data_IF_216724642030
#
_entry.id   IF_216724642030
#
_cell.length_a   1.000
_cell.length_b   1.000
_cell.length_c   1.000
_cell.angle_alpha   90.00
_cell.angle_beta   90.00
_cell.angle_gamma   90.00
#
_symmetry.space_group_name_H-M   'P 1'
#
loop_
_entity.id
_entity.type
_entity.pdbx_description
1 polymer ?
#
# COMPACT_ATOMS: atom_id res chain seq x y z
N UNK A 1 3.78 26.11 -23.06
CA UNK A 1 4.63 25.76 -22.15
C UNK A 1 4.06 25.37 -20.70
N UNK A 2 2.85 26.27 -20.25
CA UNK A 2 2.14 26.17 -19.23
C UNK A 2 1.49 24.56 -18.81
N UNK A 3 1.13 24.19 -19.44
CA UNK A 3 0.27 22.98 -19.74
C UNK A 3 1.19 21.90 -19.69
N UNK A 4 2.45 21.80 -20.08
CA UNK A 4 3.37 20.75 -20.06
C UNK A 4 3.97 20.49 -19.09
N UNK A 5 4.68 21.73 -17.99
CA UNK A 5 4.89 22.37 -17.03
C UNK A 5 3.91 21.69 -16.22
N UNK A 6 2.60 22.13 -15.73
CA UNK A 6 1.71 21.52 -15.18
C UNK A 6 1.61 20.47 -15.06
N UNK A 7 1.75 19.38 -16.34
CA UNK A 7 1.31 17.90 -16.22
C UNK A 7 2.49 17.14 -15.61
N UNK A 8 3.72 17.68 -15.89
CA UNK A 8 5.09 17.12 -15.53
C UNK A 8 5.26 17.51 -13.83
N UNK A 9 4.86 19.14 -13.83
CA UNK A 9 4.47 18.81 -11.94
C UNK A 9 3.96 18.20 -11.11
N UNK A 10 2.46 17.70 -11.64
CA UNK A 10 1.34 17.42 -11.36
C UNK A 10 1.76 15.73 -10.81
N UNK A 11 2.26 15.11 -12.60
CA UNK A 11 2.63 13.52 -12.20
C UNK A 11 3.85 13.40 -11.53
N UNK A 12 4.93 14.37 -11.50
CA UNK A 12 6.27 13.69 -10.82
C UNK A 12 6.18 14.28 -9.51
N UNK A 13 6.19 15.60 -9.32
CA UNK A 13 6.36 16.44 -7.71
C UNK A 13 4.96 16.39 -6.86
N UNK A 14 3.49 17.42 -7.24
CA UNK A 14 2.45 16.89 -6.69
C UNK A 14 2.15 15.85 -6.21
N UNK A 15 1.91 14.48 -6.99
CA UNK A 15 1.12 13.25 -6.80
C UNK A 15 2.41 12.07 -6.06
N UNK A 16 3.64 12.17 -5.55
CA UNK A 16 4.22 12.02 -5.14
C UNK A 16 4.75 12.93 -3.27
N UNK A 17 4.31 13.77 -3.24
CA UNK A 17 4.21 14.81 -1.75
C UNK A 17 3.17 15.00 -1.56
N UNK A 18 2.25 14.97 -2.09
CA UNK A 18 0.62 15.42 -1.80
C UNK A 18 -0.41 14.13 -2.19
N UNK A 19 -1.19 13.65 -1.34
CA UNK A 19 -2.24 12.64 -1.56
C UNK A 19 -3.30 13.62 -2.43
N UNK A 20 -4.36 12.86 -3.37
CA UNK A 20 -4.94 13.38 -4.36
C UNK A 20 -5.67 14.63 -4.15
N UNK A 21 -5.97 14.25 -2.88
CA UNK A 21 -7.44 15.17 -2.02
C UNK A 21 -6.44 15.92 -1.99
N UNK A 22 -5.09 16.83 -0.93
CA UNK A 22 -4.94 17.93 -1.19
C UNK A 22 -4.46 18.69 -2.05
N UNK A 23 -4.23 17.85 -3.50
CA UNK A 23 -4.60 18.68 -5.21
C UNK A 23 -5.37 19.10 -5.36
N UNK A 24 -6.35 18.41 -5.08
CA UNK A 24 -7.78 18.82 -5.46
C UNK A 24 -8.22 19.77 -5.44
N UNK A 25 -7.78 19.93 -3.70
CA UNK A 25 -8.17 21.12 -3.07
C UNK A 25 -7.79 22.16 -3.32
N UNK A 26 -6.14 21.97 -3.46
CA UNK A 26 -5.32 23.33 -3.82
C UNK A 26 -5.72 23.67 -5.08
N UNK A 27 -6.11 23.00 -6.34
CA UNK A 27 -6.49 23.53 -7.56
C UNK A 27 -8.14 24.09 -7.32
N UNK A 28 -8.72 24.03 -6.68
CA UNK A 28 -10.06 24.48 -6.23
C UNK A 28 -10.06 25.86 -5.64
N UNK A 29 -9.17 25.96 -4.79
CA UNK A 29 -8.86 27.37 -3.97
C UNK A 29 -7.64 28.04 -4.62
N UNK A 30 -7.11 27.71 -5.59
CA UNK A 30 -6.40 28.74 -6.29
C UNK A 30 -7.67 29.11 -7.88
N UNK A 31 -8.14 28.40 -8.45
CA UNK A 31 -9.66 28.81 -9.23
C UNK A 31 -10.45 29.91 -8.48
N UNK A 32 -10.54 29.30 -7.24
CA UNK A 32 -11.42 29.94 -6.41
C UNK A 32 -10.86 31.71 -6.45
N UNK A 33 -10.25 31.98 -6.05
CA UNK A 33 -9.19 33.00 -6.03
C UNK A 33 -8.63 33.87 -7.34
N UNK A 34 -8.69 33.49 -8.66
CA UNK A 34 -8.25 33.94 -9.32
C UNK A 34 -9.94 34.15 -9.69
N UNK A 35 -11.19 33.72 -10.08
CA UNK A 35 -12.72 33.66 -10.44
C UNK A 35 -12.82 35.19 -9.36
N UNK A 36 -12.48 35.35 -8.13
CA UNK A 36 -12.86 36.11 -7.35
C UNK A 36 -11.99 37.60 -7.58
N UNK A 37 -10.72 37.64 -7.98
CA UNK A 37 -9.99 38.33 -8.68
C UNK A 37 -10.05 39.39 -9.96
N UNK A 38 -11.18 38.38 -10.75
CA UNK A 38 -11.48 38.75 -11.82
C UNK A 38 -12.93 39.63 -11.85
N UNK A 39 -13.61 38.67 -10.93
CA UNK A 39 -15.33 39.63 -10.38
C UNK A 39 -15.15 41.20 -9.93
N UNK A 40 -13.33 41.06 -9.12
CA UNK A 40 -13.72 42.19 -8.16
C UNK A 40 -13.13 43.58 -8.93
N UNK A 41 -12.72 43.14 -9.44
CA UNK A 41 -11.57 44.49 -10.80
C UNK A 41 -10.21 44.95 -9.62
N UNK A 42 -9.89 46.01 -10.11
CA UNK A 42 -8.59 46.45 -9.73
C UNK A 42 -8.51 47.07 -8.01
N UNK A 43 -9.51 46.33 -7.49
CA UNK A 43 -9.50 46.86 -5.65
C UNK A 43 -8.47 46.05 -5.22
N UNK A 44 -7.11 46.43 -5.27
CA UNK A 44 -6.20 45.47 -4.40
C UNK A 44 -6.16 45.22 -3.12
N UNK A 45 -6.52 45.87 -1.82
CA UNK A 45 -6.92 45.76 -0.75
C UNK A 45 -8.27 44.01 -0.59
N UNK A 46 -9.47 44.24 -1.47
CA UNK A 46 -10.26 43.30 -1.47
C UNK A 46 -9.36 41.94 -1.73
N UNK A 47 -8.56 42.38 -2.90
CA UNK A 47 -8.04 40.89 -3.35
C UNK A 47 -6.97 39.77 -2.14
N UNK A 48 -6.66 40.86 -1.61
CA UNK A 48 -5.72 40.17 -0.40
C UNK A 48 -6.17 39.76 0.61
N UNK A 49 -7.35 40.48 1.11
CA UNK A 49 -8.27 39.60 1.94
C UNK A 49 -9.46 38.28 1.49
N UNK A 50 -9.69 38.85 0.55
CA UNK A 50 -10.68 37.94 -0.29
C UNK A 50 -9.45 35.72 -0.32
N UNK A 51 -8.39 36.80 -0.45
CA UNK A 51 -7.19 35.60 -0.87
C UNK A 51 -6.96 35.23 0.59
N UNK A 52 -6.74 35.77 1.69
CA UNK A 52 -6.82 35.04 2.85
C UNK A 52 -8.32 34.40 3.37
N UNK A 53 -8.82 35.02 3.09
CA UNK A 53 -10.54 34.19 3.67
C UNK A 53 -10.23 32.60 2.87
N UNK A 54 -10.29 32.75 1.81
CA UNK A 54 -9.87 31.63 1.08
C UNK A 54 -9.02 30.07 1.57
N UNK A 55 -8.02 31.14 2.09
CA UNK A 55 -6.91 30.10 2.63
C UNK A 55 -7.25 29.49 3.88
N UNK A 56 -7.88 30.45 4.58
CA UNK A 56 -8.73 30.21 5.95
C UNK A 56 -9.53 29.05 6.11
N UNK A 57 -10.62 29.61 4.95
CA UNK A 57 -11.46 28.41 4.39
C UNK A 57 -11.20 26.88 4.48
N UNK A 58 -10.05 27.20 3.47
CA UNK A 58 -9.29 25.86 2.68
C UNK A 58 -8.63 24.91 4.11
N UNK A 59 -8.06 25.97 4.65
CA UNK A 59 -7.53 25.51 5.81
C UNK A 59 -8.29 24.41 7.03
N UNK A 60 -9.76 25.33 7.36
CA UNK A 60 -10.46 24.61 8.19
C UNK A 60 -11.43 23.29 7.29
N UNK A 61 -11.50 23.89 6.30
CA UNK A 61 -12.31 22.45 5.65
C UNK A 61 -11.03 21.16 5.87
N UNK A 62 -9.62 21.15 5.41
CA UNK A 62 -9.14 20.84 5.33
C UNK A 62 -8.80 19.66 6.79
N UNK A 63 -8.89 20.81 7.81
CA UNK A 63 -9.17 20.10 9.27
C UNK A 63 -10.24 19.37 9.48
N UNK A 64 -11.67 20.14 8.97
CA UNK A 64 -12.82 19.12 9.38
C UNK A 64 -13.05 18.22 8.05
N UNK A 65 -12.32 17.98 7.51
CA UNK A 65 -12.13 16.61 6.49
C UNK A 65 -11.47 15.39 6.84
N UNK A 66 -10.27 15.59 7.82
CA UNK A 66 -9.33 14.81 8.05
C UNK A 66 -9.82 13.58 8.65
N UNK A 67 -10.94 13.34 9.49
CA UNK A 67 -11.60 12.75 10.03
C UNK A 67 -12.27 11.73 9.34
N UNK A 68 -12.66 12.25 8.05
CA UNK A 68 -13.48 11.49 7.12
C UNK A 68 -12.54 11.36 5.69
N UNK A 69 -11.31 11.19 6.09
CA UNK A 69 -10.42 10.45 4.79
C UNK A 69 -10.73 9.16 4.47
N UNK A 70 -11.02 8.57 3.38
CA UNK A 70 -11.14 7.58 3.12
C UNK A 70 -10.00 6.33 3.33
N UNK A 71 -9.14 6.62 3.32
CA UNK A 71 -7.61 6.38 3.29
C UNK A 71 -7.43 6.01 4.79
N UNK A 72 -7.13 5.14 5.43
CA UNK A 72 -5.97 5.48 6.83
C UNK A 72 -4.79 5.82 6.41
N UNK A 73 -3.92 5.43 5.30
CA UNK A 73 -2.88 6.11 4.48
C UNK A 73 -3.14 6.11 3.18
N UNK A 74 -2.69 7.30 2.51
CA UNK A 74 -2.70 7.34 0.46
C UNK A 74 -1.28 7.53 0.37
N UNK A 75 -0.81 6.65 -0.38
CA UNK A 75 0.29 6.34 -1.09
C UNK A 75 0.46 7.09 -2.82
N UNK A 76 1.94 6.48 -3.42
CA UNK A 76 2.10 6.70 -4.60
C UNK A 76 0.88 5.32 -5.17
N UNK A 77 1.32 4.86 -4.82
CA UNK A 77 0.37 3.07 -5.13
C UNK A 77 -1.02 2.89 -4.82
N UNK A 78 -1.20 3.32 -3.49
CA UNK A 78 -2.62 2.64 -2.90
C UNK A 78 -3.60 3.75 -1.82
N UNK A 79 -4.60 3.62 -2.25
CA UNK A 79 -5.55 4.46 -1.05
C UNK A 79 -5.80 3.34 0.28
N UNK A 80 -5.18 3.19 1.21
CA UNK A 80 -4.84 2.12 2.13
C UNK A 80 -5.61 2.43 3.29
N UNK A 81 -6.59 1.30 3.61
CA UNK A 81 -7.69 1.38 4.76
C UNK A 81 -7.61 0.14 5.47
N UNK A 82 -7.51 0.58 6.90
CA UNK A 82 -7.50 -0.71 8.07
C UNK A 82 -9.29 -0.46 8.65
N UNK A 83 -9.74 -2.05 8.63
CA UNK A 83 -10.84 -2.35 9.37
C UNK A 83 -10.74 -2.74 10.60
N UNK A 84 -11.53 -3.27 11.42
CA UNK A 84 -11.58 -4.29 12.57
C UNK A 84 -13.23 -5.23 12.21
N UNK A 85 -12.91 -6.32 11.74
CA UNK A 85 -14.29 -7.24 11.59
C UNK A 85 -14.06 -8.44 12.22
N UNK A 86 -15.19 -9.15 13.18
CA UNK A 86 -15.34 -9.90 13.62
C UNK A 86 -15.31 -11.30 12.47
N UNK A 87 -14.53 -12.34 12.95
CA UNK A 87 -15.05 -13.65 11.56
C UNK A 87 -14.71 -14.97 12.81
N UNK A 88 -15.65 -15.37 12.65
CA UNK A 88 -16.16 -16.69 13.40
C UNK A 88 -16.17 -16.21 14.82
N UNK A 89 -16.34 -15.20 15.77
CA UNK A 89 -15.86 -14.51 16.98
C UNK A 89 -15.00 -14.21 17.44
N UNK A 90 -14.07 -14.15 16.56
CA UNK A 90 -12.78 -13.58 16.49
C UNK A 90 -12.00 -11.91 15.73
N UNK A 91 -11.78 -11.58 16.60
CA UNK A 91 -11.56 -10.13 15.86
C UNK A 91 -10.01 -10.19 14.84
N UNK A 92 -10.58 -10.00 13.87
CA UNK A 92 -9.32 -9.75 12.73
C UNK A 92 -9.39 -8.43 11.98
N UNK A 93 -7.96 -7.93 11.25
CA UNK A 93 -7.64 -6.42 10.89
C UNK A 93 -7.77 -6.84 9.48
N UNK A 94 -8.50 -6.45 8.72
CA UNK A 94 -8.72 -6.69 7.01
C UNK A 94 -8.24 -5.08 6.90
N UNK A 95 -7.39 -5.76 5.66
CA UNK A 95 -6.58 -4.76 4.86
C UNK A 95 -7.62 -4.74 3.53
N UNK A 96 -7.73 -3.34 3.03
CA UNK A 96 -8.05 -3.08 1.89
C UNK A 96 -7.54 -1.48 1.30
N UNK A 97 -6.76 -2.48 -0.20
CA UNK A 97 -6.06 -1.68 -0.66
C UNK A 97 -7.20 -1.14 -2.11
N UNK A 98 -7.15 0.50 -1.95
CA UNK A 98 -8.18 0.92 -3.19
C UNK A 98 -9.60 0.37 -2.57
N UNK A 99 -10.60 -0.43 -3.49
CA UNK A 99 -11.32 -1.10 -3.06
C UNK A 99 -11.47 -2.58 -2.92
N UNK A 100 -10.28 -3.27 -2.74
CA UNK A 100 -9.95 -4.60 -2.92
C UNK A 100 -9.62 -5.00 -1.84
N UNK A 101 -10.39 -6.67 -1.01
CA UNK A 101 -9.61 -6.55 0.20
C UNK A 101 -8.67 -7.29 0.22
N UNK A 102 -7.31 -7.49 0.49
CA UNK A 102 -5.75 -7.88 0.43
C UNK A 102 -5.54 -8.66 1.38
N UNK A 103 -6.03 -8.59 2.32
CA UNK A 103 -6.42 -9.67 3.49
C UNK A 103 -6.99 -9.60 4.78
N UNK A 104 -6.90 -10.93 5.50
CA UNK A 104 -7.62 -10.59 6.96
C UNK A 104 -6.49 -11.51 7.91
N UNK A 105 -6.15 -10.37 8.83
CA UNK A 105 -4.96 -10.63 9.33
C UNK A 105 -5.18 -10.79 11.21
N UNK A 106 -5.36 -12.21 11.99
CA UNK A 106 -5.21 -11.87 13.12
C UNK A 106 -3.60 -11.59 14.18
N UNK A 107 -4.26 -10.87 14.95
CA UNK A 107 -4.00 -10.33 15.85
C UNK A 107 -2.90 -11.19 16.84
N UNK A 108 -3.74 -11.91 17.30
CA UNK A 108 -3.38 -12.68 18.06
C UNK A 108 -3.20 -14.10 18.23
N UNK A 109 -3.46 -14.65 16.74
CA UNK A 109 -3.32 -16.28 16.45
C UNK A 109 -2.39 -15.67 14.62
N UNK A 110 -1.04 -15.72 14.66
CA UNK A 110 -0.57 -15.42 13.68
C UNK A 110 -0.83 -16.94 12.61
N UNK A 111 -1.06 -18.29 13.15
CA UNK A 111 -1.30 -19.15 12.85
C UNK A 111 -2.97 -19.39 11.72
N UNK A 112 -3.59 -18.48 12.00
CA UNK A 112 -4.91 -18.19 11.59
C UNK A 112 -5.05 -18.03 9.88
N UNK A 113 -5.49 -18.70 9.00
CA UNK A 113 -5.58 -18.21 7.78
C UNK A 113 -7.04 -17.62 7.78
N UNK A 114 -7.74 -16.81 7.67
CA UNK A 114 -8.98 -16.38 6.98
C UNK A 114 -9.12 -16.37 5.53
N UNK A 115 -7.90 -16.25 4.84
CA UNK A 115 -8.38 -16.46 3.07
C UNK A 115 -7.94 -17.59 2.99
N UNK A 116 -9.09 -18.49 1.99
CA UNK A 116 -9.56 -20.03 1.39
C UNK A 116 -8.07 -19.63 0.51
N UNK A 117 -7.38 -18.80 -0.41
CA UNK A 117 -6.47 -19.05 -1.10
C UNK A 117 -4.47 -19.20 0.03
N UNK A 118 -4.79 -18.65 0.98
CA UNK A 118 -3.69 -18.91 2.11
C UNK A 118 -3.73 -20.14 2.62
N UNK A 119 -5.08 -21.27 2.43
CA UNK A 119 -5.08 -22.37 3.19
C UNK A 119 -4.71 -23.19 2.28
N UNK A 120 -4.47 -23.19 1.01
CA UNK A 120 -3.81 -23.77 -0.20
C UNK A 120 -2.69 -23.60 -0.25
N UNK A 121 -2.08 -22.39 0.38
CA UNK A 121 -1.12 -22.16 0.66
C UNK A 121 0.14 -22.84 1.38
N UNK A 122 -0.30 -22.89 2.80
CA UNK A 122 -0.38 -23.39 3.59
C UNK A 122 -0.21 -24.89 3.64
N UNK A 123 -1.29 -25.98 2.62
CA UNK A 123 -0.97 -27.03 2.43
C UNK A 123 0.13 -27.39 1.22
N UNK A 124 0.51 -26.74 0.51
CA UNK A 124 1.45 -26.59 -0.79
C UNK A 124 2.94 -26.34 0.66
N UNK A 125 2.39 -25.35 1.36
CA UNK A 125 4.03 -25.49 2.19
C UNK A 125 4.09 -26.72 2.80
N UNK A 126 3.19 -27.31 3.72
CA UNK A 126 3.29 -28.93 4.48
C UNK A 126 3.74 -29.72 3.71
N UNK A 127 3.75 -29.46 2.49
CA UNK A 127 4.23 -31.00 0.93
C UNK A 127 5.68 -30.18 0.92
N UNK A 128 6.19 -29.49 1.25
CA UNK A 128 7.26 -29.34 1.04
C UNK A 128 8.25 -29.10 2.07
N UNK A 129 7.77 -28.70 3.33
CA UNK A 129 8.32 -28.85 4.61
C UNK A 129 8.93 -30.34 5.28
N UNK A 130 8.17 -31.49 4.68
CA UNK A 130 8.60 -33.03 4.31
C UNK A 130 9.49 -33.34 4.33
N UNK A 131 9.91 -31.96 3.39
CA UNK A 131 11.75 -32.68 2.82
C UNK A 131 12.68 -31.83 3.59
N UNK A 132 12.45 -30.79 3.84
CA UNK A 132 13.15 -29.71 4.98
C UNK A 132 12.32 -29.12 5.40
N UNK A 133 12.55 -29.12 6.90
CA UNK A 133 11.88 -27.87 8.23
C UNK A 133 12.16 -26.50 8.04
N UNK A 134 13.56 -26.61 7.40
CA UNK A 134 13.74 -24.72 7.28
C UNK A 134 13.60 -24.43 5.79
N UNK A 135 12.33 -23.78 5.64
CA UNK A 135 12.24 -23.41 3.99
C UNK A 135 12.84 -21.82 3.92
N UNK A 136 13.21 -21.69 2.54
CA UNK A 136 13.46 -20.60 1.52
C UNK A 136 12.48 -19.69 0.98
N UNK A 137 12.05 -19.32 1.32
CA UNK A 137 10.50 -18.38 0.56
C UNK A 137 10.26 -17.21 0.48
N UNK A 138 9.87 -16.60 -0.65
CA UNK A 138 9.98 -15.60 -1.34
C UNK A 138 8.13 -15.31 -1.86
N UNK A 139 8.34 -14.30 -1.28
CA UNK A 139 6.99 -13.95 -1.03
C UNK A 139 6.87 -12.20 -2.30
N UNK A 140 5.86 -12.14 -2.85
CA UNK A 140 5.80 -11.28 -4.25
C UNK A 140 5.05 -10.58 -3.87
N UNK A 141 4.87 -9.33 -3.62
CA UNK A 141 3.57 -8.59 -3.07
C UNK A 141 3.56 -9.01 -1.10
N UNK A 142 3.63 -8.24 0.05
CA UNK A 142 3.30 -8.28 0.99
C UNK A 142 1.94 -8.10 1.67
N UNK A 143 1.12 -7.52 1.17
CA UNK A 143 -0.39 -7.39 1.78
C UNK A 143 0.02 -7.31 3.14
N UNK A 144 -1.07 -7.91 3.98
CA UNK A 144 -1.42 -8.08 5.28
C UNK A 144 -0.05 -8.68 5.96
N UNK A 145 0.68 -8.93 5.19
CA UNK A 145 1.41 -9.84 5.72
C UNK A 145 1.30 -11.22 6.75
N UNK A 146 0.11 -11.86 6.69
CA UNK A 146 -0.45 -12.69 7.28
C UNK A 146 0.04 -14.25 6.59
N UNK A 147 0.63 -14.11 5.89
CA UNK A 147 0.89 -15.75 5.26
C UNK A 147 2.72 -15.57 5.86
N UNK A 148 3.53 -14.68 5.64
CA UNK A 148 4.94 -14.30 5.97
C UNK A 148 4.95 -15.05 7.25
N UNK A 149 3.71 -14.24 8.30
CA UNK A 149 3.93 -14.52 9.49
C UNK A 149 3.16 -15.88 10.04
N UNK A 150 2.82 -16.23 9.47
CA UNK A 150 2.04 -17.80 9.46
C UNK A 150 3.72 -18.63 9.26
N UNK A 151 4.33 -18.59 8.32
CA UNK A 151 5.54 -19.35 7.87
C UNK A 151 6.26 -18.70 9.20
N UNK A 152 6.90 -17.81 9.77
CA UNK A 152 7.74 -17.22 10.67
C UNK A 152 7.10 -17.95 11.95
N UNK A 153 5.67 -18.40 12.47
CA UNK A 153 5.39 -19.00 13.45
C UNK A 153 5.73 -20.61 13.27
N UNK A 154 5.15 -20.87 12.80
CA UNK A 154 5.07 -22.59 12.00
C UNK A 154 6.63 -23.48 11.89
N UNK A 155 7.63 -22.36 11.19
CA UNK A 155 8.53 -23.19 10.65
C UNK A 155 9.76 -21.95 10.89
N UNK A 156 9.78 -22.12 12.29
CA UNK A 156 11.21 -21.03 12.77
C UNK A 156 12.29 -21.39 12.40
N UNK A 157 13.25 -20.12 11.87
CA UNK A 157 14.22 -20.29 11.39
C UNK A 157 14.39 -20.69 9.94
N UNK A 158 13.01 -20.61 9.22
CA UNK A 158 13.10 -20.89 7.77
C UNK A 158 13.49 -18.88 7.38
N UNK A 159 14.35 -18.59 6.04
CA UNK A 159 14.48 -17.81 5.39
C UNK A 159 13.50 -17.12 4.67
N UNK A 160 12.51 -16.16 5.09
CA UNK A 160 11.25 -15.31 4.70
C UNK A 160 11.58 -14.27 4.26
N UNK A 161 11.53 -13.91 2.57
CA UNK A 161 11.79 -13.15 1.79
C UNK A 161 10.03 -12.16 1.20
N UNK A 162 9.82 -10.76 1.63
CA UNK A 162 8.84 -10.60 0.88
C UNK A 162 9.61 -9.42 0.14
N UNK A 163 8.95 -9.23 -0.79
CA UNK A 163 9.22 -8.13 -2.38
C UNK A 163 8.14 -7.19 -2.38
N UNK A 164 7.41 -6.00 -1.59
CA UNK A 164 6.66 -5.45 -1.45
C UNK A 164 6.93 -4.02 -2.49
N UNK A 165 5.93 -3.82 -2.71
CA UNK A 165 6.15 -2.47 -4.24
C UNK A 165 5.98 -0.73 -3.08
N UNK A 166 4.89 -1.14 -2.38
CA UNK A 166 4.75 0.26 -1.37
C UNK A 166 5.19 0.10 -0.32
N UNK A 167 6.08 1.09 0.41
CA UNK A 167 6.41 1.07 1.55
C UNK A 167 5.35 1.17 2.57
N UNK A 168 4.29 1.80 2.42
CA UNK A 168 3.27 2.41 3.02
C UNK A 168 2.48 1.16 3.26
N UNK A 169 2.00 0.07 2.33
CA UNK A 169 1.83 -0.98 2.98
C UNK A 169 2.41 -1.80 3.98
N UNK A 170 3.80 -2.12 3.43
CA UNK A 170 4.99 -2.49 4.72
C UNK A 170 4.62 -1.52 6.29
N UNK A 171 4.43 -0.46 6.11
CA UNK A 171 4.59 0.33 7.24
C UNK A 171 3.43 0.23 8.29
N UNK A 172 2.20 0.12 7.56
CA UNK A 172 0.60 -0.40 8.09
C UNK A 172 0.84 -1.43 8.46
N UNK A 173 1.58 -2.59 8.16
CA UNK A 173 1.32 -3.83 8.15
C UNK A 173 2.39 -3.66 9.53
N UNK A 174 3.21 -3.66 9.81
CA UNK A 174 4.01 -3.33 11.30
C UNK A 174 2.73 -2.18 12.55
N UNK A 175 2.04 -1.27 11.97
CA UNK A 175 1.68 -0.22 12.65
C UNK A 175 -0.04 -1.05 13.08
N UNK A 176 -0.52 -1.74 12.20
CA UNK A 176 -2.04 -2.55 12.46
C UNK A 176 -2.41 -3.93 12.11
N UNK A 177 -1.14 -4.64 11.95
CA UNK A 177 -1.74 -6.19 10.87
C UNK A 177 -0.61 -6.84 12.00
N UNK A 178 0.24 -6.57 13.08
CA UNK A 178 1.05 -7.25 13.42
C UNK A 178 2.04 -7.75 13.18
N UNK A 179 2.96 -7.44 12.05
CA UNK A 179 4.22 -7.45 11.99
C UNK A 179 4.78 -6.77 12.86
N UNK A 180 6.08 -7.81 13.21
CA UNK A 180 6.69 -7.29 14.66
C UNK A 180 7.96 -6.63 13.56
N UNK A 181 8.64 -5.58 14.59
CA UNK A 181 10.17 -4.97 14.12
C UNK A 181 11.30 -6.12 14.40
N UNK A 182 11.00 -6.48 15.31
CA UNK A 182 11.94 -7.79 15.35
C UNK A 182 11.89 -9.19 14.45
N UNK A 183 11.26 -9.22 14.22
CA UNK A 183 10.86 -10.50 13.22
C UNK A 183 11.41 -10.85 11.69
N UNK A 184 11.75 -12.02 12.13
CA UNK A 184 12.94 -12.88 11.08
C UNK A 184 12.42 -12.28 9.45
N UNK A 185 11.52 -12.13 9.50
CA UNK A 185 10.78 -11.49 8.02
C UNK A 185 11.47 -10.41 7.51
N UNK A 186 12.48 -10.60 6.31
CA UNK A 186 13.26 -9.60 5.73
C UNK A 186 12.50 -8.75 4.24
N UNK A 187 12.16 -7.48 4.08
CA UNK A 187 11.18 -7.11 3.29
C UNK A 187 11.84 -6.20 2.57
N UNK A 188 11.96 -6.15 1.50
CA UNK A 188 12.34 -5.15 0.25
C UNK A 188 11.37 -4.68 -0.41
N UNK A 189 11.61 -2.88 -0.15
CA UNK A 189 10.39 -2.15 -0.69
C UNK A 189 11.37 -1.70 -2.14
N UNK A 190 10.59 -2.33 -3.07
CA UNK A 190 11.02 -3.06 -4.50
C UNK A 190 10.31 -2.97 -5.10
N UNK A 191 10.36 -2.84 -6.70
CA UNK A 191 9.67 -3.58 -7.50
C UNK A 191 10.43 -5.30 -7.73
N UNK A 192 9.56 -6.40 -7.54
CA UNK A 192 9.58 -7.66 -7.63
C UNK A 192 10.50 -8.11 -8.90
N UNK A 193 10.33 -8.05 -10.16
CA UNK A 193 10.92 -7.99 -10.84
C UNK A 193 12.67 -7.63 -11.07
N UNK A 194 12.75 -6.44 -10.50
CA UNK A 194 13.87 -5.46 -10.11
C UNK A 194 14.71 -6.29 -9.41
N UNK A 195 13.90 -6.94 -8.31
CA UNK A 195 14.78 -7.46 -6.82
C UNK A 195 15.27 -8.86 -7.79
N UNK A 196 14.03 -9.67 -8.42
CA UNK A 196 14.33 -11.05 -9.03
C UNK A 196 15.63 -11.04 -9.74
N UNK A 197 15.83 -9.85 -10.83
CA UNK A 197 17.09 -9.79 -12.02
C UNK A 197 18.20 -9.58 -11.08
N UNK A 198 18.45 -8.52 -9.87
CA UNK A 198 19.78 -8.51 -9.56
C UNK A 198 19.91 -9.65 -8.45
N UNK A 199 19.17 -10.63 -7.99
CA UNK A 199 19.73 -12.26 -7.72
C UNK A 199 19.78 -13.26 -8.76
N UNK A 200 20.20 -13.30 -9.80
CA UNK A 200 19.57 -14.58 -10.33
C UNK A 200 20.38 -16.27 -10.17
N UNK A 201 20.93 -16.21 -9.05
CA UNK A 201 21.48 -17.25 -8.30
C UNK A 201 20.80 -17.41 -7.00
N UNK A 202 20.07 -16.89 -6.69
CA UNK A 202 19.20 -17.50 -5.46
C UNK A 202 18.09 -17.97 -5.65
N UNK A 203 17.99 -19.45 -4.45
CA UNK A 203 17.03 -20.25 -4.83
C UNK A 203 15.86 -20.20 -3.85
N UNK A 204 14.78 -20.18 -4.25
CA UNK A 204 13.83 -20.37 -3.23
C UNK A 204 12.91 -21.99 -3.26
N UNK A 205 12.91 -22.51 -2.07
CA UNK A 205 12.06 -23.37 -1.76
C UNK A 205 10.48 -23.37 -2.63
N UNK A 206 9.72 -22.12 -2.11
CA UNK A 206 8.94 -21.66 -2.15
C UNK A 206 8.68 -19.79 -2.72
N UNK A 207 8.41 -19.79 -3.99
CA UNK A 207 8.08 -18.55 -4.54
C UNK A 207 6.41 -18.05 -4.63
N UNK A 208 5.71 -17.18 -3.83
CA UNK A 208 3.97 -17.11 -3.45
C UNK A 208 4.01 -15.75 -4.25
N UNK A 209 3.20 -15.58 -5.49
CA UNK A 209 2.90 -14.48 -6.03
C UNK A 209 1.50 -13.90 -5.73
N UNK A 210 1.47 -13.02 -4.98
CA UNK A 210 0.45 -12.36 -4.39
C UNK A 210 0.34 -11.00 -4.51
N UNK A 211 0.87 -10.47 -5.93
CA UNK A 211 1.12 -9.10 -6.08
C UNK A 211 0.06 -8.63 -7.16
N UNK A 212 -1.37 -8.52 -6.40
CA UNK A 212 -2.15 -7.92 -7.15
C UNK A 212 -3.23 -6.61 -6.99
N UNK A 213 -3.39 -5.65 -8.52
CA UNK A 213 -4.23 -4.46 -7.91
C UNK A 213 -5.68 -4.54 -8.33
N UNK A 214 -6.87 -4.47 -8.15
CA UNK A 214 -8.04 -3.69 -8.08
C UNK A 214 -8.56 -4.44 -9.29
N UNK A 215 -7.68 -4.76 -10.56
CA UNK A 215 -8.03 -5.67 -11.75
C UNK A 215 -7.91 -6.86 -12.19
N UNK A 216 -6.12 -6.39 -11.48
CA UNK A 216 -5.39 -7.59 -12.26
C UNK A 216 -3.49 -8.31 -11.75
N UNK A 217 -3.38 -9.05 -11.79
CA UNK A 217 -2.02 -9.05 -11.82
C UNK A 217 -1.37 -7.94 -12.93
N UNK A 218 0.19 -7.61 -12.26
CA UNK A 218 0.53 -6.73 -13.10
C UNK A 218 1.63 -7.28 -14.31
N UNK A 219 1.43 -6.70 -15.96
CA UNK A 219 1.50 -7.30 -16.95
C UNK A 219 2.93 -7.66 -16.28
N UNK A 220 4.03 -6.68 -16.64
CA UNK A 220 5.33 -7.12 -15.75
C UNK A 220 5.74 -8.81 -15.15
N UNK A 221 5.15 -8.76 -14.39
CA UNK A 221 4.95 -10.02 -13.29
C UNK A 221 4.51 -11.23 -13.97
N UNK A 222 3.43 -11.24 -15.05
CA UNK A 222 3.05 -12.27 -15.73
C UNK A 222 3.91 -12.82 -17.01
N UNK A 223 4.79 -12.27 -17.53
CA UNK A 223 5.88 -12.42 -18.72
C UNK A 223 6.80 -13.63 -18.02
N UNK A 224 6.67 -14.42 -19.68
CA UNK A 224 8.15 -15.09 -19.76
C UNK A 224 9.18 -15.03 -19.27
N UNK A 225 9.97 -13.97 -19.69
CA UNK A 225 11.36 -13.37 -18.90
C UNK A 225 11.19 -13.07 -17.92
N UNK A 226 9.98 -13.05 -17.09
CA UNK A 226 9.62 -13.09 -15.13
C UNK A 226 9.54 -14.19 -14.60
N UNK A 227 9.25 -15.35 -15.31
CA UNK A 227 9.23 -17.06 -14.90
C UNK A 227 10.32 -17.65 -15.34
N UNK A 228 11.75 -17.61 -14.83
CA UNK A 228 12.50 -18.25 -15.79
C UNK A 228 12.29 -19.88 -14.73
N UNK A 229 12.12 -20.68 -15.97
CA UNK A 229 11.87 -21.63 -15.56
C UNK A 229 13.01 -22.64 -14.98
#
# INVERSE_FOLDING_TARGET
VGSIIGTFATGFVLISWFGTHVIVMGVAVVLLVLGLALLLGRRWLLLGASTLLVAMAGVFIWRQMRPHMPCTRETNYFCIKVREEDRDGQPVRVLILDRLVHSYTSLNDPTKLVYGYEQIYAEATVYRAQRDEHLSALFIGGGGYTFPRYMEALYPGSDIHVVEIDPGVTQIAYEYLGLRRNSDIVTFNEDARLFLQRQPTRKYDLILGDAFNDFSVPYHLTTKEFKPG
#
